data_IF_226069704957
#
_entry.id   IF_226069704957
#
_cell.length_a   1.000
_cell.length_b   1.000
_cell.length_c   1.000
_cell.angle_alpha   90.00
_cell.angle_beta   90.00
_cell.angle_gamma   90.00
#
_symmetry.space_group_name_H-M   'P 1'
#
loop_
_entity.id
_entity.type
_entity.pdbx_description
1 polymer ?
#
# COMPACT_ATOMS: atom_id res chain seq x y z
N UNK A 1 20.07 26.42 26.92
CA UNK A 1 21.14 26.25 25.64
C UNK A 1 20.96 24.14 25.44
N UNK A 2 21.77 24.25 26.47
CA UNK A 2 21.94 22.68 26.73
C UNK A 2 20.43 20.99 26.69
N UNK A 3 19.82 22.13 27.76
CA UNK A 3 18.23 21.41 27.95
C UNK A 3 17.31 21.89 27.20
N UNK A 4 17.50 23.01 26.19
CA UNK A 4 16.25 22.82 25.11
C UNK A 4 17.11 21.99 23.95
N UNK A 5 18.28 21.21 24.05
CA UNK A 5 18.46 20.66 22.83
C UNK A 5 18.01 19.32 22.98
N UNK A 6 18.33 19.13 24.33
CA UNK A 6 17.65 17.42 25.45
C UNK A 6 16.20 17.12 24.87
N UNK A 7 15.35 18.77 25.45
CA UNK A 7 14.25 18.72 24.77
C UNK A 7 13.67 18.51 23.92
N UNK A 8 14.31 19.18 22.66
CA UNK A 8 14.49 18.52 21.00
C UNK A 8 14.37 17.36 20.69
N UNK A 9 15.79 16.97 21.09
CA UNK A 9 15.80 15.58 20.66
C UNK A 9 14.68 14.46 21.03
N UNK A 10 13.96 14.78 22.56
CA UNK A 10 13.15 13.94 23.31
C UNK A 10 11.87 13.77 22.39
N UNK A 11 11.76 15.26 22.06
CA UNK A 11 10.13 15.18 21.51
C UNK A 11 10.49 14.79 19.91
N UNK A 12 11.46 14.73 19.14
CA UNK A 12 12.02 14.30 17.79
C UNK A 12 11.81 12.64 18.31
N UNK A 13 12.26 11.90 19.03
CA UNK A 13 12.20 10.50 19.18
C UNK A 13 10.87 10.37 19.53
N UNK A 14 10.69 11.08 20.68
CA UNK A 14 9.00 10.52 20.74
C UNK A 14 8.19 10.19 19.65
N UNK A 15 8.41 11.75 18.58
CA UNK A 15 7.04 11.74 17.63
C UNK A 15 7.21 10.53 16.61
N UNK A 16 8.79 10.22 16.09
CA UNK A 16 9.00 9.39 15.30
C UNK A 16 8.43 7.94 16.09
N UNK A 17 8.80 7.38 17.35
CA UNK A 17 8.42 6.46 17.73
C UNK A 17 6.70 6.02 17.91
N UNK A 18 6.12 7.39 17.96
CA UNK A 18 4.78 6.99 18.57
C UNK A 18 4.15 6.58 16.97
N UNK A 19 4.45 7.61 15.82
CA UNK A 19 4.20 7.11 14.61
C UNK A 19 4.58 5.92 14.04
N UNK A 20 5.65 5.23 14.37
CA UNK A 20 6.23 4.21 13.66
C UNK A 20 5.84 2.98 14.38
N UNK A 21 5.18 3.17 15.75
CA UNK A 21 4.34 1.95 16.40
C UNK A 21 3.29 1.84 16.24
N UNK A 22 2.09 3.00 16.09
CA UNK A 22 0.98 2.99 15.66
C UNK A 22 1.06 1.99 14.24
N UNK A 23 1.84 3.25 13.28
CA UNK A 23 1.48 2.84 11.90
C UNK A 23 1.62 1.30 11.67
N UNK A 24 2.86 0.63 12.63
CA UNK A 24 3.15 -1.02 12.79
C UNK A 24 1.62 -1.73 13.01
N UNK A 25 1.55 -1.29 13.98
CA UNK A 25 -0.04 -2.14 14.52
C UNK A 25 -0.77 -1.73 13.59
N UNK A 26 -1.77 -0.60 13.20
CA UNK A 26 -2.57 -0.38 12.18
C UNK A 26 -2.65 -1.53 11.07
N UNK A 27 -1.21 -1.76 9.74
CA UNK A 27 -0.69 -2.37 9.26
C UNK A 27 -0.80 -4.04 9.53
N UNK A 28 -0.22 -3.70 11.14
CA UNK A 28 -0.43 -5.67 11.35
C UNK A 28 -1.53 -6.11 11.30
N UNK A 29 -2.68 -5.25 11.74
CA UNK A 29 -4.17 -5.37 12.13
C UNK A 29 -4.99 -5.79 10.51
N UNK A 30 -4.82 -5.00 9.56
CA UNK A 30 -4.97 -4.72 7.94
C UNK A 30 -4.58 -6.09 7.79
N UNK A 31 -3.26 -6.27 7.38
CA UNK A 31 -2.29 -7.51 7.04
C UNK A 31 -3.51 -8.87 7.49
N UNK A 32 -3.53 -8.72 9.03
CA UNK A 32 -4.21 -10.09 9.66
C UNK A 32 -5.75 -10.25 9.55
N UNK A 33 -6.16 -9.29 9.34
CA UNK A 33 -7.63 -9.14 8.66
C UNK A 33 -8.03 -9.74 7.69
N UNK A 34 -7.53 -8.75 6.45
CA UNK A 34 -7.52 -9.34 5.09
C UNK A 34 -6.86 -10.95 5.09
N UNK A 35 -5.60 -11.25 5.37
CA UNK A 35 -5.42 -12.42 4.76
C UNK A 35 -5.86 -13.80 5.67
N UNK A 36 -7.02 -13.46 6.99
CA UNK A 36 -7.89 -14.65 7.22
C UNK A 36 -8.99 -14.57 6.41
N UNK A 37 -9.80 -13.17 6.23
CA UNK A 37 -11.17 -13.41 5.66
C UNK A 37 -11.13 -13.69 3.61
N UNK A 38 -9.99 -13.11 3.17
CA UNK A 38 -10.05 -13.65 2.10
C UNK A 38 -8.78 -14.54 1.33
N UNK A 39 -7.97 -15.03 2.33
CA UNK A 39 -6.84 -15.84 1.90
C UNK A 39 -6.00 -14.84 1.10
N UNK A 40 -5.52 -13.18 1.68
CA UNK A 40 -5.28 -12.62 0.25
C UNK A 40 -3.18 -12.22 1.42
N UNK A 41 -2.68 -12.79 0.93
CA UNK A 41 -1.65 -12.06 1.68
C UNK A 41 -1.15 -10.57 1.77
N UNK A 42 -0.14 -9.98 2.35
CA UNK A 42 0.18 -9.20 2.31
C UNK A 42 0.85 -7.63 0.87
N UNK A 43 1.79 -8.86 0.47
CA UNK A 43 2.21 -8.84 -1.17
C UNK A 43 1.08 -9.04 -2.19
N UNK A 44 0.36 -9.83 -1.77
CA UNK A 44 -0.45 -10.09 -2.98
C UNK A 44 -2.05 -8.64 -3.21
N UNK A 45 -1.88 -8.15 -1.80
CA UNK A 45 -3.27 -7.50 -1.71
C UNK A 45 -2.55 -5.94 -2.06
N UNK A 46 -1.17 -5.72 -1.87
CA UNK A 46 -0.70 -4.48 -2.41
C UNK A 46 -0.30 -5.00 -4.24
N UNK A 47 0.36 -5.95 -4.66
CA UNK A 47 0.34 -6.10 -6.24
C UNK A 47 -0.98 -5.59 -6.61
N UNK A 48 -2.38 -6.00 -6.14
CA UNK A 48 -3.58 -5.70 -6.09
C UNK A 48 -3.88 -4.34 -6.47
N UNK A 49 -3.74 -3.67 -5.50
CA UNK A 49 -3.82 -2.22 -5.38
C UNK A 49 -2.82 -1.58 -6.35
N UNK A 50 -1.72 -1.78 -6.57
CA UNK A 50 -1.20 -1.42 -7.42
C UNK A 50 -1.54 -1.24 -9.23
N UNK A 51 -1.79 -2.85 -9.25
CA UNK A 51 -2.74 -2.99 -10.49
C UNK A 51 -3.71 -2.38 -10.45
N UNK A 52 -4.89 -1.96 -9.32
CA UNK A 52 -6.12 -1.55 -9.87
C UNK A 52 -6.10 0.04 -9.94
N UNK A 53 -4.89 0.04 -9.39
CA UNK A 53 -4.98 2.26 -9.11
C UNK A 53 -4.16 2.51 -10.52
N UNK A 54 -3.57 1.19 -11.34
CA UNK A 54 -2.91 1.82 -12.69
C UNK A 54 -4.63 1.84 -13.64
N UNK A 55 -3.73 3.22 -14.46
CA UNK A 55 -5.19 3.72 -15.89
C UNK A 55 -5.55 2.54 -16.43
N UNK A 56 -5.33 1.51 -16.85
CA UNK A 56 -5.85 0.11 -17.86
C UNK A 56 -5.70 -1.02 -16.34
N UNK A 57 -5.72 -1.20 -15.61
CA UNK A 57 -5.97 -1.88 -14.91
C UNK A 57 -4.59 -3.04 -14.96
N UNK A 58 -3.19 -2.53 -15.27
CA UNK A 58 -2.16 -3.29 -15.80
C UNK A 58 -0.98 -2.56 -16.07
N UNK A 59 0.05 -3.68 -15.46
CA UNK A 59 1.71 -3.29 -15.72
C UNK A 59 2.32 -3.77 -16.23
N UNK A 60 3.72 -3.83 -16.93
CA UNK A 60 4.83 -4.51 -17.24
C UNK A 60 5.60 -5.21 -16.02
N UNK A 61 6.04 -6.48 -15.67
CA UNK A 61 6.43 -7.00 -14.62
C UNK A 61 7.40 -6.21 -14.04
N UNK A 62 8.60 -5.61 -14.53
CA UNK A 62 9.78 -5.12 -14.23
C UNK A 62 9.41 -3.82 -13.66
N UNK A 63 8.04 -2.95 -13.99
CA UNK A 63 7.53 -1.84 -13.33
C UNK A 63 7.09 -2.05 -12.33
N UNK A 64 6.30 -2.90 -12.02
CA UNK A 64 5.46 -3.71 -10.64
C UNK A 64 6.33 -4.30 -9.89
N UNK A 65 7.64 -4.76 -10.48
CA UNK A 65 8.47 -5.15 -9.16
C UNK A 65 9.16 -3.63 -8.94
N UNK A 66 9.35 -2.78 -9.34
CA UNK A 66 9.99 -1.58 -9.20
C UNK A 66 9.57 -0.89 -8.16
N UNK A 67 8.05 -0.46 -8.31
CA UNK A 67 6.64 -0.05 -7.57
C UNK A 67 6.59 -0.86 -6.13
N UNK A 68 6.78 -1.78 -6.35
CA UNK A 68 6.52 -2.69 -4.85
C UNK A 68 8.39 -3.12 -4.40
N UNK A 69 9.16 -2.36 -4.68
CA UNK A 69 10.44 -2.73 -4.58
C UNK A 69 11.13 -4.39 -3.91
N UNK A 70 10.47 -5.15 -5.31
CA UNK A 70 10.40 -6.37 -5.15
C UNK A 70 11.69 -6.68 -6.10
N UNK A 71 12.42 -7.93 -5.95
CA UNK A 71 13.43 -8.69 -6.55
C UNK A 71 12.48 -8.93 -7.93
N UNK A 72 12.73 -9.24 -8.73
CA UNK A 72 11.90 -9.95 -10.22
C UNK A 72 11.46 -11.28 -9.83
N UNK A 73 12.20 -12.05 -9.36
CA UNK A 73 12.11 -13.26 -8.77
C UNK A 73 10.87 -13.58 -7.48
N UNK A 74 10.90 -12.47 -6.21
CA UNK A 74 9.70 -12.54 -5.78
C UNK A 74 8.65 -11.58 -6.07
N UNK A 75 8.32 -11.30 -7.16
CA UNK A 75 7.35 -10.09 -7.64
C UNK A 75 6.86 -11.38 -8.76
N UNK A 76 7.62 -12.47 -9.27
CA UNK A 76 7.17 -13.63 -10.17
C UNK A 76 6.08 -14.60 -9.22
N UNK A 77 7.26 -14.64 -7.91
CA UNK A 77 6.43 -15.77 -6.89
C UNK A 77 4.94 -14.96 -6.82
N UNK A 78 5.04 -13.59 -6.71
CA UNK A 78 3.27 -13.43 -5.91
C UNK A 78 2.65 -13.25 -7.00
N UNK A 79 2.81 -13.06 -8.04
CA UNK A 79 2.03 -12.97 -9.37
C UNK A 79 1.57 -14.11 -9.66
N UNK A 80 2.41 -15.50 -10.09
CA UNK A 80 1.86 -16.92 -9.95
C UNK A 80 0.49 -17.14 -9.05
N UNK A 81 1.15 -16.75 -7.38
CA UNK A 81 -0.14 -17.10 -6.87
C UNK A 81 -1.19 -16.38 -6.94
N UNK A 82 -1.30 -15.08 -7.95
CA UNK A 82 -2.79 -14.67 -7.90
C UNK A 82 -3.09 -14.75 -9.44
N UNK A 83 -2.44 -15.83 -10.61
CA UNK A 83 -2.44 -15.99 -11.54
C UNK A 83 -3.28 -17.50 -11.09
N UNK A 84 -3.59 -18.29 -10.32
CA UNK A 84 -3.25 -19.48 -10.51
C UNK A 84 -4.92 -19.12 -9.35
N UNK A 85 -5.60 -18.28 -8.96
CA UNK A 85 -6.48 -17.81 -8.40
C UNK A 85 -7.16 -17.04 -9.22
N UNK A 86 -7.03 -17.01 -10.21
CA UNK A 86 -7.73 -15.99 -11.49
C UNK A 86 -7.96 -14.52 -11.23
N UNK A 87 -6.98 -14.08 -10.38
CA UNK A 87 -6.96 -12.78 -9.97
C UNK A 87 -6.04 -12.04 -10.53
N UNK A 88 -5.21 -12.53 -11.53
CA UNK A 88 -4.47 -11.73 -12.20
C UNK A 88 -4.36 -12.80 -13.18
N UNK A 89 -3.97 -11.39 -14.26
CA UNK A 89 -3.48 -12.40 -15.93
C UNK A 89 -2.12 -11.87 -16.30
N UNK A 90 -1.44 -12.67 -16.76
CA UNK A 90 0.15 -12.28 -17.34
C UNK A 90 -0.16 -12.84 -19.08
N UNK A 91 0.52 -11.66 -19.61
CA UNK A 91 0.29 -11.46 -21.50
C UNK A 91 1.76 -11.07 -21.73
N UNK A 92 2.06 -11.53 -23.38
CA UNK A 92 3.33 -10.78 -23.79
C UNK A 92 3.14 -9.14 -23.83
N UNK A 93 3.82 -8.17 -24.23
CA UNK A 93 3.63 -7.15 -23.78
C UNK A 93 3.60 -7.04 -25.67
N UNK A 94 2.78 -6.78 -26.20
CA UNK A 94 2.61 -6.41 -27.74
C UNK A 94 2.77 -5.07 -28.22
N UNK A 95 3.45 -4.06 -27.74
CA UNK A 95 4.26 -3.12 -27.89
C UNK A 95 5.88 -3.07 -28.20
N UNK A 96 6.42 -4.17 -27.70
CA UNK A 96 7.33 -4.79 -27.99
C UNK A 96 8.64 -6.21 -28.16
N UNK A 97 6.74 -7.25 -28.16
CA UNK A 97 7.12 -8.46 -27.82
C UNK A 97 8.30 -9.01 -26.63
N UNK A 98 8.50 -8.23 -26.18
CA UNK A 98 9.30 -8.30 -24.77
C UNK A 98 9.01 -7.79 -23.71
N UNK A 99 9.31 -9.04 -22.36
CA UNK A 99 8.72 -9.11 -21.17
C UNK A 99 7.29 -8.84 -21.37
N UNK A 100 6.72 -9.51 -19.65
CA UNK A 100 5.91 -9.60 -19.76
C UNK A 100 4.28 -8.92 -19.31
N UNK A 101 3.42 -8.65 -19.15
CA UNK A 101 2.19 -7.95 -18.42
C UNK A 101 1.81 -8.40 -17.32
N UNK A 102 1.43 -7.58 -16.36
CA UNK A 102 0.48 -8.82 -14.98
C UNK A 102 -0.85 -7.38 -15.60
N UNK A 103 -2.18 -8.10 -15.73
CA UNK A 103 -3.19 -7.48 -15.39
C UNK A 103 -4.42 -8.44 -14.36
N UNK A 104 -5.04 -7.01 -13.74
CA UNK A 104 -6.20 -7.24 -13.16
C UNK A 104 -7.36 -7.88 -13.41
N UNK A 105 -7.42 -8.99 -13.51
CA UNK A 105 -9.38 -9.72 -13.45
C UNK A 105 -10.31 -9.08 -13.47
N UNK A 106 -11.56 -9.10 -13.44
CA UNK A 106 -12.71 -9.22 -12.72
C UNK A 106 -12.66 -9.35 -11.29
N UNK A 107 -12.33 -10.99 -11.42
CA UNK A 107 -12.47 -11.25 -9.73
C UNK A 107 -11.12 -10.88 -8.88
N UNK A 108 -10.44 -10.48 -9.89
CA UNK A 108 -9.26 -9.57 -8.76
C UNK A 108 -9.53 -8.24 -8.15
N UNK A 109 -10.28 -7.84 -9.32
CA UNK A 109 -11.29 -6.28 -8.62
C UNK A 109 -11.73 -6.56 -7.74
N UNK A 110 -13.08 -7.64 -7.77
CA UNK A 110 -13.79 -7.34 -6.64
C UNK A 110 -13.45 -8.12 -5.37
N UNK A 111 -12.12 -8.94 -5.55
CA UNK A 111 -11.66 -9.17 -3.97
C UNK A 111 -10.58 -8.12 -3.82
N UNK A 112 -10.31 -7.38 -4.47
CA UNK A 112 -9.62 -5.92 -4.08
C UNK A 112 -10.72 -5.25 -3.80
N UNK A 113 -11.90 -5.08 -4.02
CA UNK A 113 -12.37 -4.10 -3.31
C UNK A 113 -13.63 -4.36 -1.77
N UNK A 114 -13.75 -5.94 -1.81
CA UNK A 114 -13.58 -6.48 -0.07
C UNK A 114 -12.26 -5.98 0.27
N UNK A 115 -11.42 -6.10 -0.40
CA UNK A 115 -10.17 -6.02 0.53
C UNK A 115 -9.90 -4.64 1.41
N UNK A 116 -10.22 -3.74 0.58
CA UNK A 116 -10.38 -1.75 0.07
C UNK A 116 -11.34 -1.93 1.48
N UNK A 117 -11.98 -2.77 1.03
CA UNK A 117 -13.71 -1.71 2.09
C UNK A 117 -13.40 -2.08 3.60
N UNK A 118 -12.75 -3.38 3.68
CA UNK A 118 -12.25 -3.77 5.27
C UNK A 118 -11.01 -2.70 6.10
N UNK A 119 -10.49 -2.64 4.81
CA UNK A 119 -9.15 -1.56 5.38
C UNK A 119 -9.57 -0.24 5.88
N UNK A 120 -10.92 0.29 4.89
CA UNK A 120 -11.66 1.24 5.47
C UNK A 120 -12.27 1.30 6.76
N UNK A 121 -13.02 0.22 6.60
CA UNK A 121 -13.89 0.16 8.09
C UNK A 121 -12.78 -0.07 9.22
N UNK A 122 -11.62 -0.93 9.00
CA UNK A 122 -10.84 -1.00 9.74
C UNK A 122 -9.94 0.45 10.61
N UNK A 123 -9.52 1.12 9.52
CA UNK A 123 -9.05 3.09 9.75
C UNK A 123 -9.84 3.78 10.53
N UNK A 124 -11.21 3.53 10.17
CA UNK A 124 -12.30 4.06 10.49
C UNK A 124 -12.73 4.16 11.69
N UNK A 125 -12.73 2.50 12.16
CA UNK A 125 -12.48 2.11 13.96
C UNK A 125 -11.30 2.36 14.68
N UNK A 126 -10.84 1.98 14.11
CA UNK A 126 -9.22 2.02 15.14
C UNK A 126 -8.32 3.70 14.86
N UNK A 127 -8.59 4.27 14.13
CA UNK A 127 -8.19 5.87 13.58
C UNK A 127 -8.54 6.97 13.72
N UNK A 128 -9.52 6.78 12.80
CA UNK A 128 -10.08 8.17 11.84
C UNK A 128 -11.19 8.58 13.02
N UNK A 129 -11.80 7.51 13.87
CA UNK A 129 -12.82 7.93 15.08
C UNK A 129 -12.22 8.19 16.61
N UNK A 130 -11.18 8.26 16.41
CA UNK A 130 -10.43 8.53 17.36
C UNK A 130 -9.86 9.98 17.56
N UNK A 131 -9.74 10.77 16.40
CA UNK A 131 -9.35 11.56 15.57
C UNK A 131 -10.64 12.89 15.77
N UNK A 132 -10.93 14.30 16.59
CA UNK A 132 -11.95 15.10 15.67
C UNK A 132 -11.13 15.12 14.45
N UNK A 133 -11.91 16.34 13.51
CA UNK A 133 -11.98 16.92 12.31
C UNK A 133 -11.03 17.39 11.78
N UNK A 134 -10.55 18.54 13.32
CA UNK A 134 -9.64 19.40 13.61
C UNK A 134 -8.04 18.37 13.37
N UNK A 135 -8.00 17.71 13.92
CA UNK A 135 -6.94 16.97 14.31
C UNK A 135 -6.54 16.09 12.90
N UNK A 136 -7.83 15.42 12.27
CA UNK A 136 -7.29 14.82 10.96
C UNK A 136 -6.99 15.51 9.83
N UNK A 137 -7.48 17.24 9.57
CA UNK A 137 -6.88 18.48 9.00
C UNK A 137 -5.55 18.61 9.07
N UNK A 138 -5.04 18.84 10.64
CA UNK A 138 -4.00 18.67 10.93
C UNK A 138 -2.74 17.73 10.96
N UNK A 139 -3.30 16.78 10.66
CA UNK A 139 -2.55 15.49 10.87
C UNK A 139 -2.17 15.53 8.70
N UNK A 140 -3.30 15.66 8.33
CA UNK A 140 -2.95 15.71 6.72
C UNK A 140 -1.95 17.04 6.22
N UNK A 141 -1.99 18.34 7.37
CA UNK A 141 -1.09 19.53 7.22
C UNK A 141 -0.06 19.18 7.50
N UNK A 142 0.24 18.59 8.81
CA UNK A 142 1.84 17.99 9.25
C UNK A 142 2.48 17.01 8.26
N UNK A 143 1.81 15.80 7.55
CA UNK A 143 2.33 14.74 6.80
C UNK A 143 2.25 15.67 4.92
N UNK A 144 1.68 16.94 4.97
CA UNK A 144 1.97 17.34 3.44
C UNK A 144 3.34 17.23 2.70
N UNK A 145 4.39 18.20 3.83
CA UNK A 145 5.64 18.41 3.19
C UNK A 145 6.06 16.67 3.00
N UNK A 146 6.22 15.80 4.30
CA UNK A 146 6.57 14.59 3.82
C UNK A 146 6.14 13.66 2.63
N UNK A 147 5.01 14.14 2.08
CA UNK A 147 4.12 13.24 0.95
C UNK A 147 4.75 14.11 -0.19
N UNK A 148 5.64 15.21 -0.73
CA UNK A 148 6.24 16.36 -1.51
C UNK A 148 7.31 15.70 -1.43
N UNK A 149 8.04 15.22 -0.12
CA UNK A 149 9.57 15.08 0.00
C UNK A 149 9.90 13.69 0.07
N UNK A 150 8.62 12.76 -0.07
CA UNK A 150 9.32 11.37 -0.75
C UNK A 150 9.10 10.48 -1.31
N UNK A 151 9.50 10.08 -2.69
CA UNK A 151 9.46 10.02 -3.69
C UNK A 151 7.99 9.16 -4.14
N UNK A 152 7.10 9.71 -4.89
CA UNK A 152 6.11 8.80 -4.88
C UNK A 152 6.04 7.45 -4.98
N UNK A 153 5.43 6.35 -4.54
CA UNK A 153 5.13 4.91 -4.98
C UNK A 153 4.73 5.32 -6.16
N UNK A 154 5.79 5.01 -7.25
CA UNK A 154 5.33 5.49 -8.61
C UNK A 154 4.07 4.57 -9.20
N UNK A 155 2.75 5.44 -9.86
CA UNK A 155 1.85 5.30 -10.45
C UNK A 155 0.42 5.04 -9.67
N UNK A 156 1.01 5.37 -8.06
CA UNK A 156 -0.03 4.92 -7.01
C UNK A 156 -0.40 6.14 -7.24
N UNK A 157 -0.73 7.00 -7.61
CA UNK A 157 -1.20 8.39 -7.46
C UNK A 157 -2.50 8.66 -6.69
N UNK A 158 -3.26 8.06 -6.48
CA UNK A 158 -4.81 7.69 -6.03
C UNK A 158 -5.17 6.81 -4.89
N UNK A 159 -4.28 6.87 -4.60
CA UNK A 159 -4.61 6.01 -2.84
C UNK A 159 -5.42 7.62 -1.91
N UNK A 160 -6.64 7.15 -1.93
CA UNK A 160 -7.82 8.09 -0.87
C UNK A 160 -8.11 9.35 -1.85
#
# INVERSE_FOLDING_TARGET
MAADLEHIEFVRDRAWQVFSEVSMRLSFMRNTKIKNELHLAPAEYEALTTLYLAEDGSMRMGVLADNMCFSPSRLSYVISGLIERNLVEKSISAKDGRGYIAQITDDGRRIWEQANAMERDLFRQHFLSLLSIADQEELSRIFAPLEEHLPALRDINHRF
#
